data_IF_885701899698
#
_entry.id   IF_885701899698
#
_cell.length_a   1.000
_cell.length_b   1.000
_cell.length_c   1.000
_cell.angle_alpha   90.00
_cell.angle_beta   90.00
_cell.angle_gamma   90.00
#
_symmetry.space_group_name_H-M   'P 1'
#
loop_
_entity.id
_entity.type
_entity.pdbx_description
1 polymer ?
#
# COMPACT_ATOMS: atom_id res chain seq x y z
N UNK A 1 -30.93 36.17 14.31
CA UNK A 1 -29.52 35.28 14.60
C UNK A 1 -29.53 34.26 13.22
N UNK A 2 -28.85 34.64 12.50
CA UNK A 2 -29.39 33.51 11.37
C UNK A 2 -28.51 32.85 11.09
N UNK A 3 -28.77 31.43 10.84
CA UNK A 3 -28.29 29.99 11.44
C UNK A 3 -27.59 29.98 10.00
N UNK A 4 -26.40 30.15 9.78
CA UNK A 4 -25.35 29.69 8.27
C UNK A 4 -25.63 28.26 8.68
N UNK A 5 -26.80 27.72 7.52
CA UNK A 5 -26.48 26.51 7.11
C UNK A 5 -25.57 25.49 6.40
N UNK A 6 -24.74 25.17 7.44
CA UNK A 6 -23.58 24.69 6.89
C UNK A 6 -24.20 23.40 6.08
N UNK A 7 -23.14 23.46 4.76
CA UNK A 7 -23.43 22.38 3.39
C UNK A 7 -22.75 20.85 4.20
N UNK A 8 -23.88 19.82 4.42
CA UNK A 8 -23.42 18.65 4.44
C UNK A 8 -22.29 17.90 4.31
N UNK A 9 -21.21 18.41 2.72
CA UNK A 9 -20.26 17.97 2.20
C UNK A 9 -18.82 18.82 3.28
N UNK A 10 -19.20 19.99 3.82
CA UNK A 10 -18.58 21.03 4.39
C UNK A 10 -18.45 20.55 5.86
N UNK A 11 -19.64 19.98 6.57
CA UNK A 11 -19.78 19.64 7.58
C UNK A 11 -18.97 18.39 8.35
N UNK A 12 -18.80 17.63 6.91
CA UNK A 12 -17.97 16.10 7.15
C UNK A 12 -16.72 16.75 7.05
N UNK A 13 -16.45 17.11 5.77
CA UNK A 13 -14.81 17.56 6.13
C UNK A 13 -14.32 18.28 7.10
N UNK A 14 -15.13 18.93 7.81
CA UNK A 14 -14.65 19.63 9.14
C UNK A 14 -15.03 18.70 10.22
N UNK A 15 -15.39 17.74 10.66
CA UNK A 15 -15.17 16.48 11.61
C UNK A 15 -14.08 15.83 11.55
N UNK A 16 -13.17 16.39 12.65
CA UNK A 16 -11.98 15.33 12.59
C UNK A 16 -11.58 13.93 12.28
N UNK A 17 -12.91 13.51 13.03
CA UNK A 17 -12.99 11.35 13.42
C UNK A 17 -13.02 11.64 11.53
N UNK A 18 -13.13 12.09 10.72
CA UNK A 18 -13.97 11.82 9.59
C UNK A 18 -12.47 11.99 8.76
N UNK A 19 -12.48 11.45 7.25
CA UNK A 19 -11.01 11.13 6.27
C UNK A 19 -11.23 12.92 5.72
N UNK A 20 -10.19 13.07 5.95
CA UNK A 20 -9.99 14.76 5.01
C UNK A 20 -10.14 15.14 4.01
N UNK A 21 -10.80 13.65 2.94
CA UNK A 21 -11.36 14.06 1.85
C UNK A 21 -12.41 13.67 1.58
N UNK A 22 -13.19 13.93 0.93
CA UNK A 22 -14.71 13.54 0.32
C UNK A 22 -15.08 13.65 -1.57
N UNK A 23 -15.49 12.55 -1.95
CA UNK A 23 -15.62 12.67 -3.06
C UNK A 23 -17.22 13.86 -3.26
N UNK A 24 -17.47 14.37 -4.59
CA UNK A 24 -18.81 15.19 -4.81
C UNK A 24 -18.78 15.20 -6.42
N UNK A 25 -20.19 15.27 -6.56
CA UNK A 25 -20.35 15.55 -8.22
C UNK A 25 -20.30 17.35 -8.61
N UNK A 26 -19.87 17.32 -9.37
CA UNK A 26 -20.10 18.75 -9.62
C UNK A 26 -20.03 19.13 -11.19
N UNK A 27 -20.83 19.80 -11.72
CA UNK A 27 -21.17 19.90 -13.08
C UNK A 27 -20.73 18.62 -13.72
N UNK A 28 -21.83 17.57 -13.48
CA UNK A 28 -21.98 16.00 -14.21
C UNK A 28 -20.55 15.57 -13.78
N UNK A 29 -19.48 15.64 -13.37
CA UNK A 29 -17.85 15.05 -12.72
C UNK A 29 -17.65 14.77 -11.71
N UNK A 30 -16.91 13.92 -11.26
CA UNK A 30 -17.01 13.35 -10.06
C UNK A 30 -15.66 14.29 -10.11
N UNK A 31 -15.69 14.53 -8.48
CA UNK A 31 -14.32 15.56 -8.24
C UNK A 31 -14.52 15.34 -6.65
N UNK A 32 -12.85 15.61 -6.27
CA UNK A 32 -12.28 15.29 -4.83
C UNK A 32 -12.25 16.68 -4.01
N UNK A 33 -13.09 17.10 -3.06
CA UNK A 33 -13.09 17.96 -1.91
C UNK A 33 -11.76 17.21 -1.00
N UNK A 34 -11.10 18.43 -0.44
CA UNK A 34 -10.15 18.17 0.87
C UNK A 34 -10.19 19.62 1.68
N UNK A 35 -9.94 18.97 2.96
CA UNK A 35 -9.76 20.13 3.85
C UNK A 35 -8.08 20.19 4.26
N UNK A 36 -7.75 21.44 4.71
CA UNK A 36 -6.75 21.31 5.18
C UNK A 36 -6.83 22.07 6.85
N UNK A 37 -6.75 20.99 7.59
CA UNK A 37 -6.67 21.09 9.27
C UNK A 37 -6.05 22.26 9.62
N UNK A 38 -4.82 22.62 9.37
CA UNK A 38 -4.11 23.34 10.06
C UNK A 38 -4.25 24.73 9.37
N UNK A 39 -4.60 25.05 8.45
CA UNK A 39 -5.45 26.33 7.55
C UNK A 39 -7.35 26.50 8.33
N UNK A 40 -8.25 25.50 7.95
CA UNK A 40 -9.00 25.37 8.00
C UNK A 40 -9.94 25.40 6.89
N UNK A 41 -9.21 25.87 5.38
CA UNK A 41 -9.28 25.74 4.19
C UNK A 41 -10.17 24.69 3.49
N UNK A 42 -10.86 24.23 2.80
CA UNK A 42 -11.59 23.17 2.22
C UNK A 42 -11.40 23.68 0.71
N UNK A 43 -10.48 22.95 -0.19
CA UNK A 43 -10.79 22.71 -1.77
C UNK A 43 -10.94 21.89 -2.13
N UNK A 44 -10.78 21.84 -3.66
CA UNK A 44 -11.14 20.97 -4.44
C UNK A 44 -9.35 20.71 -5.75
N UNK A 45 -9.44 19.19 -5.41
CA UNK A 45 -8.35 18.98 -6.63
C UNK A 45 -8.33 19.60 -7.96
N UNK A 46 -7.18 19.71 -8.30
CA UNK A 46 -6.96 20.46 -9.72
C UNK A 46 -7.05 19.27 -10.56
N UNK A 47 -7.71 19.77 -11.98
CA UNK A 47 -7.38 18.69 -12.79
C UNK A 47 -6.08 18.01 -13.11
N UNK A 48 -5.62 16.69 -13.36
CA UNK A 48 -3.74 16.13 -13.09
C UNK A 48 -3.31 16.12 -11.84
N UNK A 49 -3.95 16.81 -11.00
CA UNK A 49 -2.81 17.11 -9.58
C UNK A 49 -3.79 15.97 -8.79
N UNK A 50 -2.65 15.22 -7.65
CA UNK A 50 -3.08 13.99 -6.79
C UNK A 50 -3.23 15.20 -5.57
N UNK A 51 -2.51 16.06 -4.70
CA UNK A 51 -2.55 16.72 -3.86
C UNK A 51 -2.53 18.06 -3.72
N UNK A 52 -2.59 19.15 -4.69
CA UNK A 52 -2.98 20.04 -4.69
C UNK A 52 -4.15 20.32 -5.43
N UNK A 53 -4.98 21.77 -5.27
CA UNK A 53 -6.17 21.91 -5.75
C UNK A 53 -6.36 23.86 -5.24
N UNK A 54 -7.88 24.40 -5.86
CA UNK A 54 -8.11 25.13 -5.54
C UNK A 54 -8.98 25.66 -4.20
N UNK A 55 -8.94 26.58 -3.51
CA UNK A 55 -9.98 27.49 -2.22
C UNK A 55 -11.45 26.69 -2.85
N UNK A 56 -12.08 26.05 -2.24
CA UNK A 56 -13.77 25.49 -2.85
C UNK A 56 -14.81 26.34 -2.16
N UNK A 57 -15.69 27.43 -2.91
CA UNK A 57 -16.53 28.10 -2.35
C UNK A 57 -18.06 27.50 -2.85
N UNK A 58 -18.10 27.15 -4.22
CA UNK A 58 -19.38 27.10 -4.71
C UNK A 58 -19.77 25.71 -4.07
N UNK A 59 -20.77 25.67 -2.70
CA UNK A 59 -21.06 24.65 -2.35
C UNK A 59 -22.63 24.31 -2.83
N UNK A 60 -23.01 25.42 -3.39
CA UNK A 60 -24.45 25.03 -4.25
C UNK A 60 -24.36 24.24 -6.04
N UNK A 61 -23.06 24.48 -6.19
CA UNK A 61 -22.79 23.30 -7.51
C UNK A 61 -22.96 22.11 -6.67
N UNK A 62 -22.67 21.61 -5.92
CA UNK A 62 -22.56 20.29 -5.24
C UNK A 62 -23.90 19.33 -5.73
N UNK A 63 -23.94 18.83 -6.67
CA UNK A 63 -25.28 17.39 -7.17
C UNK A 63 -25.26 16.61 -6.44
N UNK A 64 -24.14 15.72 -5.88
CA UNK A 64 -24.45 14.58 -5.43
C UNK A 64 -22.74 14.40 -4.04
N UNK A 65 -23.05 14.33 -2.92
CA UNK A 65 -21.91 13.51 -2.18
C UNK A 65 -21.85 12.25 -2.05
N UNK A 66 -20.63 11.95 -2.14
CA UNK A 66 -20.68 10.47 -2.07
C UNK A 66 -20.12 10.39 -0.56
N UNK A 67 -20.47 9.80 0.28
CA UNK A 67 -19.52 9.36 1.65
C UNK A 67 -19.34 7.83 1.41
N UNK A 68 -17.76 7.72 1.92
CA UNK A 68 -17.57 6.55 2.43
C UNK A 68 -18.28 5.63 3.14
N UNK A 69 -18.75 4.56 2.41
CA UNK A 69 -19.45 3.09 3.04
C UNK A 69 -18.35 2.24 4.07
N UNK A 70 -18.66 1.78 4.96
CA UNK A 70 -18.20 0.36 5.40
C UNK A 70 -17.59 -0.63 4.39
N UNK A 71 -19.05 -0.35 3.55
CA UNK A 71 -18.48 -2.01 2.61
C UNK A 71 -18.04 -1.42 1.53
N UNK A 72 -17.72 -0.44 1.12
CA UNK A 72 -16.81 0.06 0.62
C UNK A 72 -15.01 -0.22 1.29
N UNK A 73 -14.73 -0.49 2.28
CA UNK A 73 -13.68 -0.29 2.76
C UNK A 73 -13.73 -2.25 2.62
N UNK A 74 -14.52 -2.76 3.47
CA UNK A 74 -14.53 -3.83 3.43
C UNK A 74 -14.33 -4.96 1.87
N UNK A 75 -14.82 -4.46 1.02
CA UNK A 75 -14.72 -4.49 -0.73
C UNK A 75 -13.18 -4.08 -1.27
N UNK A 76 -12.31 -3.32 -0.34
CA UNK A 76 -10.88 -2.70 -0.35
C UNK A 76 -10.21 -4.36 0.24
N UNK A 77 -10.70 -4.42 1.62
CA UNK A 77 -10.10 -5.42 1.80
C UNK A 77 -10.06 -6.79 1.06
N UNK A 78 -10.94 -6.74 1.13
CA UNK A 78 -11.20 -8.35 0.19
C UNK A 78 -10.51 -8.55 -1.34
N UNK A 79 -10.78 -7.33 -2.04
CA UNK A 79 -9.88 -7.14 -3.24
C UNK A 79 -8.34 -7.34 -2.93
N UNK A 80 -7.98 -6.66 -2.22
CA UNK A 80 -6.56 -7.06 -1.43
C UNK A 80 -5.92 -7.98 -1.36
N UNK A 81 -6.61 -8.66 -0.79
CA UNK A 81 -6.94 -10.29 -0.37
C UNK A 81 -6.75 -11.15 -1.40
N UNK A 82 -7.44 -11.05 -2.71
CA UNK A 82 -7.57 -11.17 -3.77
C UNK A 82 -6.65 -11.41 -4.36
N UNK A 83 -6.05 -10.50 -4.63
CA UNK A 83 -4.55 -10.16 -5.25
C UNK A 83 -3.70 -10.74 -4.28
N UNK A 84 -3.11 -10.35 -3.26
CA UNK A 84 -2.06 -11.67 -2.62
C UNK A 84 -2.15 -13.36 -2.87
N UNK A 85 -3.69 -13.60 -2.95
CA UNK A 85 -3.89 -14.94 -3.14
C UNK A 85 -3.59 -15.58 -5.16
N UNK A 86 -3.99 -14.33 -6.30
CA UNK A 86 -3.74 -14.34 -7.51
C UNK A 86 -2.14 -14.30 -7.45
N UNK A 87 -1.62 -13.36 -6.43
CA UNK A 87 0.22 -13.45 -6.92
C UNK A 87 1.02 -14.36 -6.50
N UNK A 88 0.21 -15.41 -5.19
CA UNK A 88 0.75 -16.10 -4.10
C UNK A 88 0.94 -17.73 -5.10
N UNK A 89 -0.31 -17.69 -6.01
CA UNK A 89 -0.69 -18.66 -6.99
C UNK A 89 0.52 -18.97 -8.20
N UNK A 90 1.15 -18.07 -8.48
CA UNK A 90 2.03 -18.19 -9.58
C UNK A 90 3.64 -18.36 -8.68
N UNK A 91 3.61 -18.61 -7.08
CA UNK A 91 4.74 -18.92 -6.83
C UNK A 91 4.96 -19.95 -7.16
N UNK A 92 6.75 -20.47 -7.60
CA UNK A 92 7.15 -21.61 -7.38
C UNK A 92 7.97 -22.55 -6.56
N UNK A 93 7.56 -21.33 -5.46
CA UNK A 93 8.17 -21.78 -4.07
C UNK A 93 7.37 -21.83 -2.97
N UNK A 94 7.41 -22.28 -2.03
CA UNK A 94 6.55 -22.48 -0.74
C UNK A 94 6.94 -22.16 0.32
N UNK A 95 6.16 -21.90 0.83
CA UNK A 95 6.20 -21.26 2.86
C UNK A 95 5.08 -21.13 3.71
N UNK A 96 5.07 -21.26 4.82
CA UNK A 96 3.70 -20.67 5.80
C UNK A 96 2.93 -19.71 5.05
N UNK A 97 3.79 -18.78 4.85
CA UNK A 97 2.81 -17.40 4.60
C UNK A 97 2.78 -17.48 2.99
N UNK A 98 2.72 -17.99 2.08
CA UNK A 98 2.22 -18.14 1.25
C UNK A 98 0.87 -18.95 1.17
N UNK A 99 0.90 -20.30 1.97
CA UNK A 99 -0.23 -20.95 2.47
C UNK A 99 -1.14 -20.26 3.11
N UNK A 100 -0.95 -19.44 4.41
CA UNK A 100 -1.80 -18.17 5.07
C UNK A 100 -2.41 -17.57 4.29
N UNK A 101 -1.83 -16.88 3.22
CA UNK A 101 -2.34 -16.55 1.96
C UNK A 101 -3.52 -17.12 1.31
N UNK A 102 -3.28 -18.60 0.87
CA UNK A 102 -3.93 -19.15 -0.17
C UNK A 102 -5.37 -19.48 0.70
N UNK A 103 -5.36 -19.86 2.37
CA UNK A 103 -6.27 -19.60 3.15
C UNK A 103 -7.12 -18.33 3.59
N UNK A 104 -6.58 -17.44 3.24
CA UNK A 104 -7.10 -16.07 3.45
C UNK A 104 -8.86 -16.05 3.59
N UNK A 105 -8.88 -15.89 4.72
CA UNK A 105 -10.96 -15.27 4.37
C UNK A 105 -11.12 -13.69 4.09
N UNK A 106 -11.89 -13.88 3.09
CA UNK A 106 -12.17 -12.76 2.31
C UNK A 106 -13.05 -11.84 3.03
N UNK A 107 -14.02 -11.89 4.32
CA UNK A 107 -14.48 -11.36 5.15
C UNK A 107 -13.50 -10.87 6.40
N UNK A 108 -12.62 -10.36 6.22
CA UNK A 108 -11.03 -10.46 7.28
C UNK A 108 -10.35 -9.57 6.58
N UNK A 109 -9.80 -8.46 6.90
CA UNK A 109 -8.65 -7.71 6.29
C UNK A 109 -7.31 -8.47 6.15
N UNK A 110 -6.44 -8.15 5.61
CA UNK A 110 -5.16 -8.40 5.64
C UNK A 110 -4.01 -8.92 7.11
N UNK A 111 -4.84 -7.82 7.85
CA UNK A 111 -4.27 -8.00 9.22
C UNK A 111 -4.89 -8.73 9.71
N UNK A 112 -5.82 -9.06 9.96
CA UNK A 112 -6.96 -10.43 10.60
C UNK A 112 -6.37 -11.59 10.37
N UNK A 113 -5.83 -11.55 8.69
CA UNK A 113 -5.69 -12.67 8.27
C UNK A 113 -3.91 -12.95 8.77
N UNK A 114 -3.47 -12.06 8.84
CA UNK A 114 -1.68 -12.67 9.72
C UNK A 114 -0.94 -12.33 8.20
N UNK A 115 -1.65 -11.75 7.04
CA UNK A 115 -0.43 -11.72 5.94
C UNK A 115 -0.18 -10.48 6.18
N UNK A 116 0.27 -9.47 6.78
CA UNK A 116 0.41 -8.20 6.82
C UNK A 116 0.43 -7.49 8.42
N UNK A 117 1.00 -6.56 8.32
CA UNK A 117 0.61 -5.44 9.87
C UNK A 117 -0.44 -4.54 9.56
N UNK A 118 -1.12 -4.45 8.41
CA UNK A 118 -1.94 -3.30 8.25
C UNK A 118 -1.86 -2.31 7.90
N UNK A 119 -0.93 -1.87 7.07
CA UNK A 119 0.10 -1.12 6.13
C UNK A 119 -0.22 -0.19 5.63
N UNK A 120 -0.14 0.86 4.75
CA UNK A 120 -0.10 2.12 4.15
C UNK A 120 0.68 1.45 2.59
N UNK A 121 1.51 0.06 2.79
CA UNK A 121 1.97 -0.09 1.50
C UNK A 121 1.41 -1.81 1.43
N UNK A 122 0.50 -2.14 1.84
CA UNK A 122 -0.33 -2.84 1.58
C UNK A 122 -0.72 -3.57 0.20
N UNK A 123 -0.23 -4.33 -0.46
CA UNK A 123 -0.82 -4.62 -2.18
C UNK A 123 0.17 -3.78 -2.77
N UNK A 124 1.34 -3.46 -2.66
CA UNK A 124 2.11 -2.26 -3.15
C UNK A 124 3.19 -3.68 -3.98
N UNK A 125 3.39 -3.88 -5.15
CA UNK A 125 4.26 -4.89 -5.29
C UNK A 125 5.83 -3.92 -5.76
N UNK A 126 6.55 -4.56 -5.84
CA UNK A 126 8.17 -4.04 -6.30
C UNK A 126 8.81 -5.06 -7.15
N UNK A 127 9.27 -5.08 -8.33
CA UNK A 127 9.24 -6.22 -9.30
C UNK A 127 11.18 -6.86 -9.32
N UNK A 128 11.32 -7.70 -9.30
CA UNK A 128 12.81 -7.82 -8.59
C UNK A 128 13.46 -7.85 -9.61
N UNK A 129 12.80 -7.46 -11.40
CA UNK A 129 13.61 -7.02 -12.57
C UNK A 129 13.74 -5.43 -12.04
N UNK A 130 12.86 -4.59 -11.25
CA UNK A 130 13.09 -3.35 -10.78
C UNK A 130 14.93 -3.60 -9.96
N UNK A 131 14.45 -4.39 -8.98
CA UNK A 131 15.60 -4.24 -7.62
C UNK A 131 16.98 -4.52 -8.59
N UNK A 132 17.04 -5.51 -9.26
CA UNK A 132 18.18 -5.99 -10.29
C UNK A 132 19.11 -4.48 -10.42
N UNK A 133 18.21 -3.86 -11.31
CA UNK A 133 19.04 -2.74 -11.41
C UNK A 133 19.40 -1.59 -10.48
N UNK A 134 19.33 -1.97 -9.34
CA UNK A 134 19.84 -1.30 -8.28
C UNK A 134 21.10 -1.90 -8.04
N UNK A 135 21.03 -2.92 -7.35
CA UNK A 135 21.89 -4.28 -6.68
C UNK A 135 23.02 -5.02 -7.59
N UNK A 136 22.64 -5.01 -8.78
CA UNK A 136 23.57 -5.60 -9.91
C UNK A 136 23.21 -6.79 -10.44
N UNK A 137 23.39 -7.04 -11.77
CA UNK A 137 22.85 -8.70 -12.26
C UNK A 137 23.55 -9.85 -11.26
N UNK A 138 24.48 -9.46 -10.76
CA UNK A 138 25.63 -10.40 -10.18
C UNK A 138 24.60 -11.13 -8.67
N UNK A 139 24.54 -9.63 -7.93
CA UNK A 139 23.95 -10.00 -6.65
C UNK A 139 22.31 -10.61 -6.61
N UNK A 140 21.85 -10.26 -7.93
CA UNK A 140 20.27 -11.01 -8.29
C UNK A 140 20.34 -12.77 -8.91
N UNK A 141 21.96 -12.51 -9.63
CA UNK A 141 22.16 -14.18 -9.67
C UNK A 141 21.98 -15.11 -8.65
N UNK A 142 22.83 -14.99 -7.80
CA UNK A 142 23.04 -15.39 -6.40
C UNK A 142 22.13 -15.44 -5.53
N UNK A 143 21.39 -14.54 -5.39
CA UNK A 143 19.87 -14.91 -4.45
C UNK A 143 19.19 -15.70 -5.48
N UNK A 144 18.99 -15.34 -6.61
CA UNK A 144 18.18 -16.75 -7.22
C UNK A 144 18.94 -18.68 -7.26
N UNK A 145 20.24 -17.85 -7.09
CA UNK A 145 21.18 -19.10 -6.83
C UNK A 145 20.54 -19.75 -5.17
N UNK A 146 20.97 -19.41 -4.54
CA UNK A 146 20.78 -19.33 -3.32
C UNK A 146 19.36 -19.42 -2.91
N UNK A 147 17.98 -19.75 -3.83
CA UNK A 147 16.58 -19.64 -3.55
C UNK A 147 16.65 -20.86 -3.58
N UNK A 148 17.36 -21.25 -4.82
CA UNK A 148 17.71 -23.00 -5.51
C UNK A 148 18.14 -23.99 -4.66
N UNK A 149 18.96 -23.55 -3.79
CA UNK A 149 19.65 -24.28 -3.11
C UNK A 149 19.50 -24.29 -1.60
N UNK A 150 18.47 -23.46 -0.94
CA UNK A 150 17.90 -23.14 0.26
C UNK A 150 18.82 -22.76 1.07
N UNK A 151 20.30 -22.00 0.36
CA UNK A 151 21.06 -21.25 1.45
C UNK A 151 20.60 -20.50 2.39
N UNK A 152 21.09 -19.36 3.10
CA UNK A 152 21.16 -17.95 3.17
C UNK A 152 21.66 -16.84 2.20
N UNK A 153 21.02 -15.82 1.99
CA UNK A 153 22.09 -15.21 1.65
C UNK A 153 21.09 -13.42 2.03
N UNK A 154 22.51 -12.74 1.69
CA UNK A 154 22.00 -11.48 1.79
C UNK A 154 22.74 -10.28 1.04
N UNK A 155 22.59 -9.79 0.17
CA UNK A 155 23.21 -8.23 -0.48
C UNK A 155 23.95 -7.28 0.66
N UNK A 156 24.94 -7.00 0.48
CA UNK A 156 25.24 -5.60 1.11
C UNK A 156 24.16 -4.66 0.76
N UNK A 157 24.52 -3.46 1.66
CA UNK A 157 23.19 -2.34 1.52
C UNK A 157 23.50 -1.55 -0.06
N UNK A 158 22.51 -1.44 -0.85
CA UNK A 158 22.53 -0.51 -2.34
C UNK A 158 21.73 0.58 -2.01
N UNK A 159 21.87 1.50 -3.00
CA UNK A 159 20.86 2.49 -3.19
C UNK A 159 19.67 2.62 -3.93
N UNK A 160 18.22 2.47 -3.45
CA UNK A 160 17.25 2.26 -3.77
C UNK A 160 16.34 3.09 -4.05
N UNK A 161 16.25 4.19 -4.84
CA UNK A 161 15.62 5.40 -4.76
C UNK A 161 15.45 6.43 -4.21
N UNK A 162 17.08 6.67 -3.32
CA UNK A 162 16.98 7.48 -1.94
C UNK A 162 16.56 6.53 -0.57
N UNK A 163 16.45 5.35 -0.84
CA UNK A 163 16.75 4.74 0.52
C UNK A 163 17.84 3.55 0.44
N UNK A 164 17.74 3.36 1.35
CA UNK A 164 18.69 1.66 1.95
C UNK A 164 18.30 0.37 1.61
N UNK A 165 18.34 -0.20 0.20
CA UNK A 165 18.71 -1.38 -0.35
C UNK A 165 18.96 -2.80 0.43
N UNK A 166 18.07 -3.72 0.79
CA UNK A 166 18.68 -4.79 1.26
C UNK A 166 17.88 -6.04 0.54
N UNK A 167 18.44 -6.95 -0.51
CA UNK A 167 18.05 -8.15 -0.75
C UNK A 167 18.43 -9.23 0.21
N UNK A 168 17.31 -10.75 0.53
CA UNK A 168 18.13 -11.75 1.45
C UNK A 168 16.78 -12.67 1.31
N UNK A 169 17.37 -13.49 1.67
CA UNK A 169 16.60 -14.91 1.48
C UNK A 169 17.18 -16.18 2.71
N UNK A 170 16.77 -16.89 3.40
CA UNK A 170 16.94 -17.66 4.61
C UNK A 170 15.92 -18.39 4.31
N UNK A 171 16.68 -20.00 4.61
CA UNK A 171 16.05 -20.99 4.79
C UNK A 171 15.21 -20.97 6.12
N UNK A 172 14.36 -22.09 6.30
CA UNK A 172 13.75 -22.07 7.60
C UNK A 172 13.44 -23.72 8.12
N UNK A 173 13.15 -23.79 9.09
CA UNK A 173 13.56 -25.18 10.00
C UNK A 173 12.79 -26.31 9.32
N UNK A 174 11.80 -26.25 8.72
CA UNK A 174 10.94 -27.22 8.40
C UNK A 174 11.05 -26.92 6.55
N UNK A 175 12.15 -26.19 6.43
CA UNK A 175 12.80 -26.69 4.92
C UNK A 175 12.15 -25.94 3.81
N UNK A 176 11.13 -24.73 4.35
CA UNK A 176 10.73 -23.85 3.57
C UNK A 176 11.66 -22.78 2.80
N UNK A 177 11.58 -21.68 2.66
CA UNK A 177 12.43 -20.57 2.17
C UNK A 177 11.53 -19.09 2.41
N UNK A 178 12.18 -18.22 3.13
CA UNK A 178 11.82 -16.93 3.48
C UNK A 178 12.74 -16.46 2.51
N UNK A 179 12.16 -15.12 2.26
CA UNK A 179 13.07 -14.03 1.13
C UNK A 179 12.21 -12.79 1.11
N UNK A 180 12.91 -11.78 0.90
CA UNK A 180 11.96 -10.30 0.95
C UNK A 180 13.40 -9.02 0.26
N UNK A 181 12.28 -7.94 0.82
CA UNK A 181 13.37 -6.76 0.41
C UNK A 181 13.03 -5.63 1.07
N UNK A 182 13.89 -5.09 2.13
CA UNK A 182 13.90 -4.09 3.19
C UNK A 182 14.00 -3.04 2.46
N UNK A 183 13.61 -1.88 2.46
CA UNK A 183 13.91 -0.59 1.44
C UNK A 183 13.62 0.62 3.26
N UNK A 184 14.88 0.55 3.60
CA UNK A 184 15.07 1.50 4.50
C UNK A 184 15.71 3.00 4.56
N UNK A 185 15.00 3.48 5.67
CA UNK A 185 15.21 5.26 5.61
C UNK A 185 16.71 4.95 5.53
N UNK A 186 17.96 6.17 5.29
CA UNK A 186 19.20 5.97 5.05
C UNK A 186 19.65 6.08 6.84
N UNK A 187 20.44 5.00 6.77
CA UNK A 187 21.36 4.53 7.81
C UNK A 187 20.14 4.46 9.56
N UNK A 188 18.96 4.37 9.46
CA UNK A 188 17.95 3.63 10.08
C UNK A 188 17.56 2.52 11.05
N UNK A 189 17.89 1.72 10.03
CA UNK A 189 17.08 0.40 10.06
C UNK A 189 15.98 -0.06 10.40
N UNK A 190 14.75 0.90 9.85
CA UNK A 190 13.37 1.05 9.58
C UNK A 190 12.99 1.30 8.83
N UNK A 191 12.07 1.05 8.26
CA UNK A 191 11.37 1.57 6.98
C UNK A 191 10.32 0.36 6.45
N UNK A 192 10.22 0.20 5.02
CA UNK A 192 9.36 -0.54 3.85
C UNK A 192 9.93 -1.61 4.21
N UNK A 193 8.87 -2.77 4.59
CA UNK A 193 9.45 -4.35 4.27
C UNK A 193 8.57 -4.73 3.35
N UNK A 194 9.13 -5.95 2.51
CA UNK A 194 8.34 -6.33 1.50
C UNK A 194 8.50 -7.81 1.58
N UNK A 195 7.69 -9.02 1.54
CA UNK A 195 8.24 -10.18 1.49
C UNK A 195 8.15 -10.93 -0.39
N UNK A 196 8.69 -11.97 -0.59
CA UNK A 196 8.61 -12.70 -2.33
C UNK A 196 7.82 -13.16 -1.92
N UNK A 197 6.62 -12.66 -2.89
CA UNK A 197 5.23 -13.47 -3.00
C UNK A 197 5.50 -14.59 -4.25
N UNK A 198 6.04 -14.11 -5.40
CA UNK A 198 6.74 -15.12 -6.37
C UNK A 198 7.57 -14.87 -6.89
N UNK A 199 8.15 -15.44 -8.43
CA UNK A 199 9.44 -15.43 -8.55
C UNK A 199 9.67 -14.24 -9.39
N UNK A 200 8.95 -13.12 -9.36
CA UNK A 200 8.83 -11.52 -9.75
C UNK A 200 8.90 -10.95 -9.20
N UNK A 201 7.74 -10.98 -8.06
CA UNK A 201 7.58 -9.78 -7.08
C UNK A 201 7.42 -9.72 -5.65
N UNK A 202 8.22 -8.91 -5.10
CA UNK A 202 8.30 -8.54 -3.61
C UNK A 202 6.52 -8.05 -3.18
N UNK A 203 6.00 -8.18 -2.02
CA UNK A 203 4.97 -7.50 -1.58
C UNK A 203 4.75 -6.63 -0.53
N UNK A 204 4.37 -5.59 -0.17
CA UNK A 204 4.37 -4.84 0.92
C UNK A 204 3.97 -5.90 2.15
N UNK A 205 4.48 -5.62 3.45
CA UNK A 205 4.25 -6.90 4.57
C UNK A 205 4.29 -6.05 5.95
N UNK A 206 5.10 -5.32 5.94
CA UNK A 206 5.29 -4.25 7.73
C UNK A 206 5.95 -2.84 6.93
N UNK A 207 5.69 -1.79 8.13
CA UNK A 207 6.46 -0.43 8.13
C UNK A 207 6.74 -0.56 9.54
N UNK A 208 8.40 -0.26 9.65
CA UNK A 208 8.54 0.09 11.03
C UNK A 208 8.90 1.71 11.20
#
# INVERSE_FOLDING_TARGET
METTTIHPAESYLRNETNPSSLYVRIAGKRRRLFINRDRGIIGIIAPGKRTKGYVFTDWSGIEQIYYPSQEQEANTDRKLILKYQKLARLATHTNSWLRDIANADLDKSLYENHITTGTRIDGKCIGLATIEKYCGTASMQRFREAMKNKESFFTCRFDFCGYDGTLWCEPRDNGDMSAGFSKEYRNCGNGYYYLLINDEYVIGYDID
#
